data_IF_386384447127
#
_entry.id   IF_386384447127
#
_cell.length_a   1.000
_cell.length_b   1.000
_cell.length_c   1.000
_cell.angle_alpha   90.00
_cell.angle_beta   90.00
_cell.angle_gamma   90.00
#
_symmetry.space_group_name_H-M   'P 1'
#
loop_
_entity.id
_entity.type
_entity.pdbx_description
1 polymer ?
#
# COMPACT_ATOMS: atom_id res chain seq x y z
N UNK A 1 61.87 28.77 53.01
CA UNK A 1 61.06 28.54 51.34
C UNK A 1 60.34 29.69 51.06
N UNK A 2 60.23 30.42 50.29
CA UNK A 2 60.01 31.54 49.37
C UNK A 2 58.38 30.88 48.88
N UNK A 3 57.80 31.45 48.30
CA UNK A 3 56.79 32.04 47.27
C UNK A 3 56.95 33.33 46.73
N UNK A 4 57.10 34.16 45.49
CA UNK A 4 57.11 35.19 45.18
C UNK A 4 55.77 35.57 44.12
N UNK A 5 55.79 37.04 43.79
CA UNK A 5 54.41 37.54 43.71
C UNK A 5 54.66 38.07 42.00
N UNK A 6 53.55 38.37 41.64
CA UNK A 6 53.42 39.99 40.69
C UNK A 6 52.24 40.68 40.80
N UNK A 7 52.48 41.72 39.48
CA UNK A 7 51.13 42.75 40.10
C UNK A 7 51.16 43.83 38.69
N UNK A 8 50.51 44.72 38.52
CA UNK A 8 50.13 45.91 37.99
C UNK A 8 48.53 46.32 37.52
N UNK A 9 47.92 47.92 38.28
CA UNK A 9 48.57 49.02 37.70
C UNK A 9 47.95 49.51 36.26
N UNK A 10 47.32 50.80 35.82
CA UNK A 10 46.46 51.83 36.42
C UNK A 10 46.07 52.82 35.83
N UNK A 11 45.58 53.81 36.34
CA UNK A 11 45.25 54.83 35.19
C UNK A 11 44.88 56.34 35.05
N UNK A 12 44.14 57.18 34.09
CA UNK A 12 43.60 58.17 34.03
C UNK A 12 44.57 59.85 34.28
N UNK A 13 44.84 61.12 33.02
CA UNK A 13 43.76 62.22 33.16
C UNK A 13 43.72 63.52 32.22
N UNK A 14 43.00 63.68 31.54
CA UNK A 14 42.92 65.46 31.91
C UNK A 14 41.79 66.05 30.73
N UNK A 15 41.22 67.24 31.18
CA UNK A 15 40.54 68.50 30.44
C UNK A 15 41.19 69.12 29.78
N UNK A 16 40.88 69.99 29.08
CA UNK A 16 39.10 70.60 28.94
C UNK A 16 38.98 71.92 28.43
N UNK A 17 38.33 72.70 27.38
CA UNK A 17 38.17 73.83 26.65
C UNK A 17 37.28 74.60 25.89
N UNK A 18 36.21 75.36 26.34
CA UNK A 18 35.14 76.25 25.29
C UNK A 18 35.67 77.11 24.85
N UNK A 19 34.70 78.04 23.50
CA UNK A 19 35.23 79.02 23.59
C UNK A 19 33.93 79.39 22.80
N UNK A 20 33.41 80.49 22.52
CA UNK A 20 31.82 81.14 22.39
C UNK A 20 31.62 82.17 20.79
N UNK A 21 30.24 81.93 20.11
CA UNK A 21 29.88 82.71 18.82
C UNK A 21 29.00 83.53 18.59
N UNK A 22 29.29 84.77 18.23
CA UNK A 22 28.52 85.63 18.12
C UNK A 22 27.68 85.83 16.34
N UNK A 23 26.76 86.25 16.47
CA UNK A 23 25.89 85.87 15.25
C UNK A 23 25.54 86.45 14.33
N UNK A 24 25.56 86.17 12.96
CA UNK A 24 25.21 86.68 11.80
C UNK A 24 24.57 85.97 10.62
N UNK A 25 23.72 84.97 11.43
CA UNK A 25 22.85 83.95 10.64
C UNK A 25 21.69 83.92 10.33
N UNK A 26 21.10 85.16 10.93
CA UNK A 26 19.17 85.48 11.41
C UNK A 26 18.66 85.07 10.41
N UNK A 27 18.87 85.44 8.56
CA UNK A 27 18.39 85.36 8.11
C UNK A 27 18.33 84.06 6.70
N UNK A 28 19.50 83.31 6.37
CA UNK A 28 19.64 82.21 5.64
C UNK A 28 19.61 80.37 6.17
N UNK A 29 19.39 79.95 7.13
CA UNK A 29 19.30 78.76 7.61
C UNK A 29 17.90 78.56 7.85
N UNK A 30 16.95 79.46 7.72
CA UNK A 30 15.42 79.41 8.27
C UNK A 30 14.46 78.45 7.17
N UNK A 31 15.20 78.37 5.66
CA UNK A 31 14.67 77.45 5.01
C UNK A 31 14.67 76.30 5.16
N UNK A 32 16.11 75.57 5.21
CA UNK A 32 16.42 74.04 5.24
C UNK A 32 16.19 73.61 6.83
N UNK A 33 15.27 74.14 7.62
CA UNK A 33 15.21 73.67 9.22
C UNK A 33 13.59 72.36 9.29
N UNK A 34 12.94 73.19 8.28
CA UNK A 34 11.42 72.48 8.30
C UNK A 34 11.74 71.02 7.25
N UNK A 35 12.53 70.27 7.44
CA UNK A 35 12.33 68.94 7.05
C UNK A 35 10.78 68.27 7.74
N UNK A 36 9.98 68.27 6.89
CA UNK A 36 8.61 68.67 7.21
C UNK A 36 8.05 67.41 8.20
N UNK A 37 8.02 67.34 8.95
CA UNK A 37 7.46 66.02 10.40
C UNK A 37 6.80 64.71 9.60
N UNK A 38 5.80 65.38 8.86
CA UNK A 38 5.09 64.64 8.00
C UNK A 38 6.07 63.43 6.86
N UNK A 39 6.80 63.99 5.81
CA UNK A 39 7.49 63.48 5.21
C UNK A 39 8.18 62.37 6.02
N UNK A 40 8.84 62.60 7.13
CA UNK A 40 9.22 61.64 7.92
C UNK A 40 8.86 60.37 8.36
N UNK A 41 7.56 60.95 8.81
CA UNK A 41 6.44 60.09 9.17
C UNK A 41 5.82 59.26 8.03
N UNK A 42 5.78 59.51 6.80
CA UNK A 42 5.29 58.91 5.71
C UNK A 42 6.68 57.88 5.50
N UNK A 43 7.55 58.24 5.16
CA UNK A 43 9.00 57.68 5.27
C UNK A 43 9.35 56.39 5.94
N UNK A 44 8.40 56.39 7.04
CA UNK A 44 8.53 55.42 8.30
C UNK A 44 7.73 54.78 7.99
N UNK A 45 6.45 55.06 7.91
CA UNK A 45 5.03 54.16 7.48
C UNK A 45 5.86 53.54 6.00
N UNK A 46 6.54 53.88 4.90
CA UNK A 46 6.51 53.36 4.05
C UNK A 46 7.32 52.05 4.24
N UNK A 47 8.53 52.41 4.95
CA UNK A 47 9.35 50.92 5.59
C UNK A 47 8.37 50.39 6.17
N UNK A 48 7.57 50.25 7.27
CA UNK A 48 7.00 49.63 7.88
C UNK A 48 5.66 48.71 7.08
N UNK A 49 5.17 49.05 6.31
CA UNK A 49 4.22 48.66 5.80
C UNK A 49 5.44 47.73 4.87
N UNK A 50 6.16 48.49 4.10
CA UNK A 50 7.79 47.24 3.24
C UNK A 50 7.72 46.33 4.18
N UNK A 51 7.88 46.27 5.42
CA UNK A 51 8.55 45.08 6.30
C UNK A 51 7.28 43.78 6.61
N UNK A 52 6.09 45.00 6.53
CA UNK A 52 4.72 43.83 6.68
C UNK A 52 4.45 43.12 5.57
N UNK A 53 4.56 43.60 4.36
CA UNK A 53 4.45 42.72 3.29
C UNK A 53 5.86 41.89 3.06
N UNK A 54 6.43 42.62 3.15
CA UNK A 54 7.83 41.31 3.19
C UNK A 54 8.11 40.16 4.53
N UNK A 55 7.50 40.52 5.60
CA UNK A 55 6.94 39.45 6.35
C UNK A 55 6.25 38.42 6.07
N UNK A 56 4.66 39.35 5.22
CA UNK A 56 3.52 38.18 4.78
C UNK A 56 4.08 37.29 4.13
N UNK A 57 4.89 38.15 2.60
CA UNK A 57 5.18 37.27 1.81
C UNK A 57 6.18 35.75 2.39
N UNK A 58 7.06 35.93 2.99
CA UNK A 58 7.87 34.97 3.65
C UNK A 58 6.88 33.72 4.91
N UNK A 59 6.30 34.39 5.14
CA UNK A 59 4.98 33.78 5.99
C UNK A 59 4.38 32.86 4.96
N UNK A 60 3.78 33.64 4.00
CA UNK A 60 3.27 32.70 3.20
C UNK A 60 3.92 31.60 1.98
N UNK A 61 5.43 31.84 1.85
CA UNK A 61 6.10 30.77 1.14
C UNK A 61 6.69 30.00 2.15
N UNK A 62 6.61 30.15 3.41
CA UNK A 62 6.86 28.91 4.84
C UNK A 62 5.54 28.17 4.72
N UNK A 63 4.75 28.79 5.03
CA UNK A 63 3.20 28.03 4.79
C UNK A 63 3.28 26.94 3.60
N UNK A 64 3.37 27.59 2.53
CA UNK A 64 3.43 26.85 0.99
C UNK A 64 4.27 25.97 1.33
N UNK A 65 5.73 25.70 1.72
CA UNK A 65 6.39 24.71 1.34
C UNK A 65 6.38 23.74 2.77
N UNK A 66 5.40 24.11 3.60
CA UNK A 66 5.02 23.38 5.09
C UNK A 66 3.93 22.41 4.52
N UNK A 67 3.06 22.98 3.59
CA UNK A 67 1.42 22.29 2.78
C UNK A 67 2.36 21.25 1.90
N UNK A 68 2.97 21.54 0.99
CA UNK A 68 3.17 20.40 -0.20
C UNK A 68 4.14 19.11 0.74
N UNK A 69 5.04 19.30 1.89
CA UNK A 69 5.69 18.58 2.41
C UNK A 69 5.14 17.56 3.12
N UNK A 70 3.96 18.16 4.00
CA UNK A 70 2.77 17.51 4.57
C UNK A 70 2.25 16.32 3.48
N UNK A 71 1.28 17.27 2.45
CA UNK A 71 0.77 16.48 1.24
C UNK A 71 1.54 15.42 0.69
N UNK A 72 2.95 15.69 0.91
CA UNK A 72 3.78 14.54 0.24
C UNK A 72 3.71 13.39 1.32
N UNK A 73 4.28 13.78 1.76
CA UNK A 73 4.05 12.63 3.24
C UNK A 73 3.23 12.28 3.62
N UNK A 74 1.58 12.55 3.27
CA UNK A 74 0.41 11.95 3.56
C UNK A 74 -0.15 11.00 1.89
N UNK A 75 0.66 11.06 1.01
CA UNK A 75 -0.01 10.32 0.08
C UNK A 75 1.20 9.51 0.07
N UNK A 76 2.33 9.03 0.69
CA UNK A 76 3.20 8.29 0.41
C UNK A 76 3.06 7.16 1.89
N UNK A 77 1.96 7.16 2.77
CA UNK A 77 1.70 6.28 3.18
C UNK A 77 -0.03 5.59 3.04
N UNK A 78 -0.65 5.69 1.86
CA UNK A 78 -1.50 4.60 1.38
C UNK A 78 -1.08 3.37 1.39
N UNK A 79 -1.54 2.51 2.69
CA UNK A 79 -1.14 1.25 3.23
C UNK A 79 -2.15 0.30 2.25
N UNK A 80 -1.89 -0.26 0.77
CA UNK A 80 -2.73 -1.32 0.35
C UNK A 80 -2.95 -2.02 1.01
N UNK A 81 -3.90 -2.73 1.17
CA UNK A 81 -4.53 -3.15 2.07
C UNK A 81 -4.53 -4.72 1.09
N UNK A 82 -3.57 -6.02 0.64
CA UNK A 82 -4.54 -6.59 0.06
C UNK A 82 -5.26 -7.84 0.61
N UNK A 83 -6.42 -7.64 0.33
CA UNK A 83 -7.57 -9.09 0.97
C UNK A 83 -7.58 -10.09 -0.37
N UNK A 84 -7.84 -11.32 0.09
CA UNK A 84 -7.58 -12.38 -0.61
C UNK A 84 -9.18 -12.85 -0.53
N UNK A 85 -10.08 -12.82 -0.93
CA UNK A 85 -11.45 -13.15 -0.77
C UNK A 85 -11.75 -13.99 -1.89
N UNK A 86 -12.34 -15.33 -2.05
CA UNK A 86 -13.48 -16.23 -2.66
C UNK A 86 -14.75 -15.41 -3.05
N UNK A 87 -15.17 -16.00 -4.01
CA UNK A 87 -16.66 -16.17 -4.68
C UNK A 87 -17.86 -15.85 -3.68
N UNK A 88 -18.92 -15.26 -3.42
CA UNK A 88 -20.22 -15.93 -2.51
C UNK A 88 -20.16 -17.36 -2.91
N UNK A 89 -20.71 -17.97 -1.43
CA UNK A 89 -20.85 -19.59 -1.62
C UNK A 89 -19.09 -20.29 -2.23
N UNK A 90 -18.24 -19.99 -1.69
CA UNK A 90 -16.82 -20.58 -2.06
C UNK A 90 -16.33 -20.69 -0.89
N UNK A 91 -15.61 -21.67 -0.72
CA UNK A 91 -14.92 -22.17 0.58
C UNK A 91 -13.56 -21.75 0.54
N UNK A 92 -12.84 -21.02 0.85
CA UNK A 92 -11.49 -20.54 1.05
C UNK A 92 -10.57 -20.80 1.99
N UNK A 93 -9.56 -21.91 1.57
CA UNK A 93 -8.18 -22.31 1.98
C UNK A 93 -6.91 -21.97 1.86
N UNK A 94 -6.23 -21.28 2.55
CA UNK A 94 -4.76 -20.48 2.07
C UNK A 94 -4.96 -19.61 0.96
N UNK A 95 -4.11 -19.45 -0.28
CA UNK A 95 -4.30 -18.94 -1.51
C UNK A 95 -5.82 -19.12 -2.34
N UNK A 96 -6.36 -20.49 -2.02
CA UNK A 96 -7.22 -20.73 -3.05
C UNK A 96 -8.80 -20.95 -2.50
N UNK A 97 -9.53 -21.07 -3.19
CA UNK A 97 -10.92 -21.25 -3.28
C UNK A 97 -11.79 -22.24 -4.15
N UNK A 98 -12.70 -23.32 -3.22
CA UNK A 98 -13.02 -24.51 -3.90
C UNK A 98 -14.92 -23.92 -3.92
N UNK A 99 -15.30 -24.75 -4.60
CA UNK A 99 -16.89 -25.05 -4.73
C UNK A 99 -17.24 -25.99 -4.99
N UNK A 100 -18.60 -26.92 -4.58
CA UNK A 100 -18.60 -27.88 -4.08
C UNK A 100 -20.34 -27.90 -5.11
N UNK A 101 -20.30 -28.94 -6.25
CA UNK A 101 -21.73 -28.72 -6.45
C UNK A 101 -22.86 -29.09 -5.36
N UNK A 102 -24.33 -28.33 -5.86
CA UNK A 102 -25.31 -29.50 -5.08
C UNK A 102 -26.09 -30.41 -6.14
N UNK A 103 -25.54 -29.85 -7.74
CA UNK A 103 -26.56 -30.57 -8.52
C UNK A 103 -25.09 -31.65 -9.12
N UNK A 104 -26.05 -32.48 -9.93
CA UNK A 104 -24.65 -33.66 -10.67
C UNK A 104 -24.77 -33.02 -12.24
N UNK A 105 -23.74 -33.02 -12.60
CA UNK A 105 -23.18 -33.56 -13.96
C UNK A 105 -22.28 -34.49 -14.45
N UNK A 106 -22.60 -34.38 -16.22
CA UNK A 106 -21.10 -35.68 -16.44
C UNK A 106 -19.94 -34.80 -16.44
N UNK A 107 -19.09 -35.42 -16.40
CA UNK A 107 -17.37 -34.30 -15.96
C UNK A 107 -17.13 -33.42 -17.03
N UNK A 108 -17.37 -33.28 -18.55
CA UNK A 108 -17.44 -32.04 -19.31
C UNK A 108 -18.31 -31.18 -18.84
N UNK A 109 -19.13 -31.22 -19.04
CA UNK A 109 -20.36 -29.94 -18.76
C UNK A 109 -20.10 -30.22 -17.20
N UNK A 110 -19.23 -30.46 -16.28
CA UNK A 110 -19.09 -30.17 -14.13
C UNK A 110 -17.60 -29.08 -14.89
N UNK A 111 -16.60 -29.39 -15.63
CA UNK A 111 -15.72 -28.77 -16.19
C UNK A 111 -15.88 -28.04 -16.68
N UNK A 112 -17.10 -27.31 -17.87
CA UNK A 112 -17.60 -26.69 -18.56
C UNK A 112 -18.11 -25.05 -17.47
N UNK A 113 -18.90 -25.63 -16.40
CA UNK A 113 -19.63 -25.23 -14.97
C UNK A 113 -18.30 -24.42 -14.41
N UNK A 114 -16.77 -25.31 -14.27
CA UNK A 114 -16.18 -24.60 -13.14
C UNK A 114 -15.32 -23.12 -14.94
N UNK A 115 -14.90 -23.54 -15.88
CA UNK A 115 -14.72 -22.54 -16.75
C UNK A 115 -15.50 -21.28 -16.91
N UNK A 116 -16.76 -21.29 -16.73
CA UNK A 116 -17.75 -20.04 -16.68
C UNK A 116 -17.64 -19.30 -15.50
N UNK A 117 -16.98 -19.62 -14.42
CA UNK A 117 -16.11 -18.99 -13.04
C UNK A 117 -14.81 -18.74 -13.00
N UNK A 118 -14.13 -18.64 -14.28
CA UNK A 118 -12.57 -18.57 -14.25
C UNK A 118 -11.93 -19.80 -13.32
N UNK A 119 -12.42 -20.47 -13.48
CA UNK A 119 -11.54 -21.72 -12.51
C UNK A 119 -11.56 -23.13 -13.24
N UNK A 120 -11.27 -24.32 -12.75
CA UNK A 120 -11.00 -25.31 -13.09
C UNK A 120 -12.06 -26.61 -12.20
N UNK A 121 -11.83 -28.17 -12.73
CA UNK A 121 -12.09 -28.85 -11.65
C UNK A 121 -10.87 -29.42 -10.68
N UNK A 122 -11.17 -29.76 -9.38
CA UNK A 122 -10.15 -29.42 -8.66
C UNK A 122 -9.00 -30.40 -8.41
N UNK A 123 -7.98 -29.37 -8.82
CA UNK A 123 -6.44 -30.44 -8.54
C UNK A 123 -5.95 -30.42 -7.03
N UNK A 124 -5.76 -31.71 -7.19
CA UNK A 124 -5.08 -32.37 -5.53
C UNK A 124 -3.32 -32.07 -5.35
N UNK A 125 -3.06 -31.07 -4.89
CA UNK A 125 -1.48 -30.95 -4.94
C UNK A 125 -1.15 -31.89 -3.48
N UNK A 126 -1.51 -31.82 -2.52
CA UNK A 126 -1.58 -32.41 -0.90
C UNK A 126 -2.05 -33.39 -0.04
N UNK A 127 -1.95 -34.23 0.66
CA UNK A 127 -2.66 -35.29 1.25
C UNK A 127 -3.72 -34.24 1.81
N UNK A 128 -3.26 -33.12 2.52
CA UNK A 128 -3.82 -32.17 3.25
C UNK A 128 -5.54 -31.69 2.69
N UNK A 129 -4.99 -31.35 1.48
CA UNK A 129 -5.68 -30.93 0.28
C UNK A 129 -6.70 -31.92 0.25
N UNK A 130 -6.33 -33.15 -0.17
CA UNK A 130 -7.10 -34.61 -0.17
C UNK A 130 -7.80 -34.93 1.09
N UNK A 131 -7.77 -35.00 2.07
CA UNK A 131 -8.39 -34.87 3.25
C UNK A 131 -9.35 -33.79 3.40
N UNK A 132 -9.17 -32.54 3.69
CA UNK A 132 -9.95 -31.62 3.43
C UNK A 132 -11.06 -31.94 2.21
N UNK A 133 -10.83 -32.07 0.97
CA UNK A 133 -11.77 -32.38 0.61
C UNK A 133 -13.29 -33.47 0.33
N UNK A 134 -12.24 -34.61 1.23
CA UNK A 134 -13.22 -35.63 1.36
C UNK A 134 -13.67 -35.53 2.63
N UNK A 135 -13.42 -34.33 3.52
CA UNK A 135 -14.12 -33.86 5.21
C UNK A 135 -15.82 -33.13 4.42
N UNK A 136 -15.08 -32.47 3.23
CA UNK A 136 -16.42 -31.35 3.03
C UNK A 136 -16.89 -31.86 2.02
N UNK A 137 -16.79 -33.23 1.34
CA UNK A 137 -17.72 -33.58 -0.01
C UNK A 137 -18.99 -34.28 0.22
N UNK A 138 -19.16 -34.41 1.45
CA UNK A 138 -20.60 -35.36 2.16
C UNK A 138 -20.38 -36.59 1.54
N UNK A 139 -21.55 -37.28 1.61
CA UNK A 139 -21.47 -38.75 1.20
C UNK A 139 -21.27 -39.03 -0.04
N UNK A 140 -21.68 -37.85 -0.79
CA UNK A 140 -21.90 -38.28 -2.74
C UNK A 140 -19.93 -38.25 -3.45
N UNK A 141 -20.42 -38.58 -4.46
CA UNK A 141 -19.15 -38.96 -5.21
C UNK A 141 -19.04 -37.55 -6.00
N UNK A 142 -17.61 -37.06 -6.00
CA UNK A 142 -16.91 -36.02 -6.96
C UNK A 142 -16.01 -35.61 -7.77
N UNK A 143 -16.79 -35.26 -9.01
CA UNK A 143 -15.70 -35.23 -10.22
C UNK A 143 -14.73 -34.15 -10.04
N UNK A 144 -13.30 -34.77 -10.22
CA UNK A 144 -12.02 -33.71 -9.90
C UNK A 144 -11.42 -33.65 -11.56
N UNK A 145 -10.59 -32.95 -11.59
CA UNK A 145 -9.37 -32.37 -12.55
C UNK A 145 -8.73 -33.52 -12.97
N UNK A 146 -8.95 -34.73 -13.27
CA UNK A 146 -7.88 -35.46 -13.68
C UNK A 146 -9.07 -36.82 -14.73
N UNK A 147 -8.43 -36.85 -16.19
CA UNK A 147 -8.85 -37.68 -17.18
C UNK A 147 -7.64 -38.30 -17.83
N UNK A 148 -7.99 -39.47 -18.04
CA UNK A 148 -7.31 -40.19 -19.38
C UNK A 148 -8.13 -40.43 -20.78
N UNK A 149 -7.38 -40.35 -21.71
CA UNK A 149 -8.09 -41.01 -22.90
C UNK A 149 -8.91 -42.03 -23.19
N UNK A 150 -7.83 -43.13 -22.92
CA UNK A 150 -8.59 -44.77 -22.88
C UNK A 150 -7.63 -45.19 -21.52
N UNK A 151 -8.45 -46.53 -20.58
CA UNK A 151 -7.73 -47.10 -19.70
C UNK A 151 -6.40 -47.27 -19.45
N UNK A 152 -5.58 -47.80 -20.82
CA UNK A 152 -4.36 -48.05 -20.56
C UNK A 152 -3.20 -47.00 -20.89
N UNK A 153 -4.08 -45.53 -20.83
CA UNK A 153 -3.71 -44.05 -21.48
C UNK A 153 -3.13 -43.43 -19.64
N UNK A 154 -2.18 -42.82 -19.65
CA UNK A 154 -1.01 -41.86 -18.73
C UNK A 154 -2.74 -40.73 -18.59
N UNK A 155 -2.90 -40.68 -16.61
CA UNK A 155 -3.38 -39.73 -16.25
C UNK A 155 -2.55 -38.31 -16.22
N UNK A 156 -3.76 -37.33 -16.54
CA UNK A 156 -3.78 -35.88 -16.84
C UNK A 156 -4.40 -34.85 -16.17
N UNK A 157 -3.78 -34.10 -15.08
CA UNK A 157 -4.85 -33.11 -14.77
C UNK A 157 -4.93 -32.32 -16.32
N UNK A 158 -6.23 -31.46 -15.77
CA UNK A 158 -6.98 -30.38 -16.95
C UNK A 158 -6.09 -28.82 -16.83
N UNK A 159 -5.80 -28.56 -15.68
CA UNK A 159 -4.70 -27.24 -15.56
C UNK A 159 -3.94 -27.15 -16.09
N UNK A 160 -2.42 -28.31 -15.25
CA UNK A 160 -1.55 -28.48 -15.05
C UNK A 160 -0.84 -29.88 -15.46
N UNK A 161 -0.61 -30.24 -16.54
CA UNK A 161 0.27 -31.69 -16.71
C UNK A 161 1.42 -31.86 -16.15
N UNK A 162 2.31 -30.78 -15.66
CA UNK A 162 3.06 -31.17 -14.39
C UNK A 162 3.16 -31.61 -13.48
N UNK A 163 1.80 -31.14 -12.43
CA UNK A 163 1.39 -31.86 -11.08
C UNK A 163 1.73 -33.09 -11.23
N UNK A 164 2.10 -33.19 -9.99
CA UNK A 164 2.58 -35.21 -9.72
C UNK A 164 1.77 -35.69 -9.19
N UNK A 165 1.46 -36.78 -9.92
CA UNK A 165 -0.22 -37.81 -9.02
C UNK A 165 0.35 -38.70 -7.88
N UNK A 166 0.66 -38.60 -7.02
CA UNK A 166 1.17 -39.36 -5.64
C UNK A 166 0.04 -40.33 -4.99
N UNK A 167 -1.12 -40.32 -5.32
CA UNK A 167 -2.16 -41.26 -4.83
C UNK A 167 -2.63 -42.34 -6.43
N UNK A 168 -3.30 -43.82 -5.93
CA UNK A 168 -3.32 -44.51 -6.50
C UNK A 168 -4.93 -43.96 -7.16
N UNK A 169 -5.33 -44.23 -8.02
CA UNK A 169 -6.56 -44.17 -8.87
C UNK A 169 -7.54 -45.00 -9.41
N UNK A 170 -8.44 -45.89 -8.65
CA UNK A 170 -9.20 -47.16 -8.56
C UNK A 170 -10.03 -47.29 -10.48
N UNK A 171 -9.98 -48.44 -10.63
CA UNK A 171 -11.03 -48.69 -11.72
C UNK A 171 -10.88 -48.41 -13.00
N UNK A 172 -11.52 -48.51 -14.11
CA UNK A 172 -11.10 -48.63 -15.49
C UNK A 172 -11.44 -47.12 -16.31
N UNK A 173 -12.30 -46.52 -15.70
CA UNK A 173 -13.05 -45.16 -16.56
C UNK A 173 -12.12 -44.45 -16.94
N UNK A 174 -12.76 -43.56 -17.78
CA UNK A 174 -11.88 -42.26 -18.34
C UNK A 174 -11.51 -40.70 -17.57
N UNK A 175 -12.81 -40.68 -16.56
CA UNK A 175 -12.65 -39.56 -15.85
C UNK A 175 -12.26 -39.49 -14.61
N UNK A 176 -11.42 -39.08 -13.57
CA UNK A 176 -11.53 -39.22 -12.11
C UNK A 176 -12.62 -38.29 -11.48
N UNK A 177 -13.07 -39.20 -10.22
CA UNK A 177 -13.58 -38.58 -9.23
C UNK A 177 -13.16 -39.35 -7.75
N UNK A 178 -13.50 -38.36 -6.57
CA UNK A 178 -13.80 -38.31 -5.33
C UNK A 178 -14.42 -38.96 -4.37
N UNK A 179 -13.71 -39.98 -3.44
CA UNK A 179 -15.16 -41.35 -2.76
C UNK A 179 -14.21 -41.01 -1.17
N UNK A 180 -15.46 -41.32 -0.90
CA UNK A 180 -14.53 -41.57 0.82
C UNK A 180 -13.58 -42.72 0.53
N UNK A 181 -13.36 -43.97 0.15
CA UNK A 181 -11.94 -44.26 -0.01
C UNK A 181 -10.93 -44.03 -1.02
N UNK A 182 -11.11 -42.50 -0.99
CA UNK A 182 -9.65 -41.76 -1.80
C UNK A 182 -10.06 -41.29 -3.68
N UNK A 183 -9.54 -41.86 -4.92
CA UNK A 183 -9.85 -41.44 -6.11
C UNK A 183 -10.17 -42.60 -6.61
N UNK A 184 -11.47 -42.69 -7.61
CA UNK A 184 -11.71 -43.77 -8.16
C UNK A 184 -11.88 -43.29 -9.90
N UNK A 185 -12.28 -44.13 -10.87
CA UNK A 185 -12.58 -43.38 -11.65
C UNK A 185 -13.73 -44.24 -12.54
N UNK A 186 -14.82 -43.17 -13.29
CA UNK A 186 -16.20 -43.71 -13.89
C UNK A 186 -16.15 -43.13 -15.28
N UNK A 187 -16.85 -43.50 -15.74
CA UNK A 187 -17.41 -43.02 -17.84
C UNK A 187 -17.94 -41.78 -18.05
N UNK A 188 -17.40 -41.20 -19.29
CA UNK A 188 -17.63 -39.94 -19.26
C UNK A 188 -18.70 -39.27 -19.12
N UNK A 189 -19.90 -39.92 -18.75
CA UNK A 189 -21.31 -39.59 -19.81
C UNK A 189 -21.97 -40.23 -17.44
N UNK A 190 -21.45 -40.51 -16.73
CA UNK A 190 -21.96 -40.75 -15.89
C UNK A 190 -21.96 -38.98 -14.88
N UNK A 191 -23.07 -39.22 -14.29
CA UNK A 191 -23.53 -37.87 -13.77
C UNK A 191 -23.48 -37.89 -11.74
N UNK A 192 -22.49 -36.89 -11.94
CA UNK A 192 -21.93 -36.90 -10.66
C UNK A 192 -22.04 -35.87 -9.96
N UNK A 193 -21.75 -35.16 -8.30
CA UNK A 193 -21.45 -33.57 -8.15
C UNK A 193 -19.71 -33.19 -8.53
N UNK A 194 -19.66 -31.94 -8.20
CA UNK A 194 -17.76 -31.97 -9.01
C UNK A 194 -17.46 -31.08 -7.94
N UNK A 195 -16.25 -30.54 -8.16
CA UNK A 195 -15.44 -29.78 -7.30
C UNK A 195 -14.63 -28.56 -7.94
N UNK A 196 -14.84 -27.61 -7.86
CA UNK A 196 -14.23 -26.50 -8.59
C UNK A 196 -12.83 -25.73 -7.58
N UNK A 197 -11.74 -25.76 -8.26
CA UNK A 197 -10.87 -24.91 -7.67
C UNK A 197 -10.36 -23.53 -8.33
N UNK A 198 -10.04 -22.42 -7.73
CA UNK A 198 -9.15 -21.31 -8.56
C UNK A 198 -8.09 -20.57 -7.40
N UNK A 199 -7.37 -19.77 -7.93
CA UNK A 199 -6.94 -19.43 -6.74
C UNK A 199 -7.54 -18.06 -6.16
N UNK A 200 -7.12 -17.89 -5.13
CA UNK A 200 -8.14 -16.25 -4.39
C UNK A 200 -7.68 -15.11 -5.49
N UNK A 201 -8.84 -14.06 -4.96
CA UNK A 201 -8.27 -12.69 -6.27
C UNK A 201 -7.57 -11.57 -4.68
N UNK A 202 -6.57 -11.28 -5.84
CA UNK A 202 -6.30 -10.42 -4.62
C UNK A 202 -6.68 -8.79 -5.04
N UNK A 203 -7.66 -8.85 -4.38
CA UNK A 203 -8.43 -7.07 -3.87
C UNK A 203 -7.53 -6.27 -3.46
N UNK A 204 -6.95 -5.05 -4.00
CA UNK A 204 -6.45 -3.57 -3.01
C UNK A 204 -7.45 -3.00 -2.89
N UNK A 205 -7.23 -1.94 -1.55
CA UNK A 205 -8.04 -1.04 -1.29
C UNK A 205 -6.97 0.39 -0.82
#
# INVERSE_FOLDING_TARGET
MEAPALNGSKTTSRNGRKKKESGDDFHRKNINKYTNPIAKIFGHLRRIVGFLLLAANICCIVCTECIVTVQHLASNNKRTVEYYDCPETWIGIGNKCFYFSDDTRNWTSSQDYCASYEANLVHIETEKEMNFLKCLKGPFDHWIGLRREFSNHTWKWTHDSKLSIWFEIKGTGECAFLSDRGVSSGRIYAERRWICIKSKRINRC
#
